data_IF_132229936104
#
_entry.id   IF_132229936104
#
_cell.length_a   1.000
_cell.length_b   1.000
_cell.length_c   1.000
_cell.angle_alpha   90.00
_cell.angle_beta   90.00
_cell.angle_gamma   90.00
#
_symmetry.space_group_name_H-M   'P 1'
#
loop_
_entity.id
_entity.type
_entity.pdbx_description
1 polymer ?
#
# COMPACT_ATOMS: atom_id res chain seq x y z
N UNK A 1 -44.42 21.33 -21.75
CA UNK A 1 -43.02 21.15 -21.85
C UNK A 1 -42.55 21.55 -20.75
N UNK A 2 -42.24 20.59 -19.58
CA UNK A 2 -41.57 20.67 -18.68
C UNK A 2 -40.16 21.02 -18.73
N UNK A 3 -40.10 22.06 -17.92
CA UNK A 3 -38.34 22.53 -17.81
C UNK A 3 -37.88 22.08 -16.76
N UNK A 4 -37.21 20.70 -16.74
CA UNK A 4 -36.52 20.57 -15.07
C UNK A 4 -35.26 21.15 -15.22
N UNK A 5 -35.10 21.95 -14.13
CA UNK A 5 -34.06 23.18 -14.02
C UNK A 5 -32.98 21.99 -13.56
N UNK A 6 -32.29 21.53 -13.75
CA UNK A 6 -31.02 20.77 -13.24
C UNK A 6 -30.16 21.78 -12.52
N UNK A 7 -30.27 21.87 -11.16
CA UNK A 7 -29.32 22.63 -10.33
C UNK A 7 -28.17 21.90 -10.19
N UNK A 8 -27.09 22.06 -10.73
CA UNK A 8 -25.80 21.35 -10.99
C UNK A 8 -25.14 22.00 -9.38
N UNK A 9 -25.26 21.19 -8.48
CA UNK A 9 -24.94 21.26 -7.41
C UNK A 9 -22.97 20.92 -7.72
N UNK A 10 -22.71 22.08 -7.65
CA UNK A 10 -20.80 22.58 -7.86
C UNK A 10 -20.84 21.97 -6.39
N UNK A 11 -20.68 20.67 -6.28
CA UNK A 11 -20.18 19.91 -4.99
C UNK A 11 -18.39 20.15 -4.56
N UNK A 12 -18.44 20.48 -3.23
CA UNK A 12 -17.33 21.62 -3.31
C UNK A 12 -16.28 19.67 -3.39
N UNK A 13 -15.61 19.92 -4.01
CA UNK A 13 -14.64 18.58 -3.77
C UNK A 13 -13.66 18.95 -2.77
N UNK A 14 -14.12 18.62 -1.35
CA UNK A 14 -13.34 18.49 -0.38
C UNK A 14 -12.03 17.39 -0.83
N UNK A 15 -10.82 17.98 -0.74
CA UNK A 15 -9.46 16.98 -0.73
C UNK A 15 -9.80 16.33 0.48
N UNK A 16 -10.03 14.86 0.05
CA UNK A 16 -10.61 13.65 1.33
C UNK A 16 -8.76 13.74 2.19
N UNK A 17 -9.80 14.07 3.69
CA UNK A 17 -8.82 13.73 4.47
C UNK A 17 -7.57 12.55 4.61
N UNK A 18 -6.45 12.86 4.88
CA UNK A 18 -5.48 11.66 4.81
C UNK A 18 -5.33 11.38 6.61
N UNK A 19 -5.86 10.64 6.49
CA UNK A 19 -5.34 9.89 8.22
C UNK A 19 -4.24 8.77 8.12
N UNK A 20 -3.32 8.19 9.22
CA UNK A 20 -2.42 7.24 9.53
C UNK A 20 -2.40 7.05 10.90
N UNK A 21 -3.04 6.08 10.96
CA UNK A 21 -3.20 4.84 12.21
C UNK A 21 -2.33 3.99 12.11
N UNK A 22 -1.18 4.19 13.32
CA UNK A 22 -0.11 3.59 13.61
C UNK A 22 -0.81 1.65 14.81
N UNK A 23 -0.30 1.01 14.20
CA UNK A 23 -0.75 -0.31 14.70
C UNK A 23 0.77 -1.52 14.90
N UNK A 24 0.45 -2.64 15.43
CA UNK A 24 1.60 -3.33 15.47
C UNK A 24 2.02 -3.43 14.00
N UNK A 25 3.72 -2.98 14.00
CA UNK A 25 4.22 -3.07 12.62
C UNK A 25 3.64 -3.05 11.40
N UNK A 26 2.84 -1.97 11.50
CA UNK A 26 1.69 -1.39 10.60
C UNK A 26 1.12 -0.19 10.73
N UNK A 27 1.41 0.96 9.46
CA UNK A 27 0.19 2.15 9.65
C UNK A 27 -0.23 2.18 8.42
N UNK A 28 -1.77 2.05 8.72
CA UNK A 28 -2.79 2.44 8.00
C UNK A 28 -2.91 3.76 7.44
N UNK A 29 -3.18 3.68 6.22
CA UNK A 29 -3.47 5.03 5.46
C UNK A 29 -4.73 5.28 5.11
N UNK A 30 -5.49 6.02 5.86
CA UNK A 30 -7.00 6.35 5.48
C UNK A 30 -7.12 7.25 4.47
N UNK A 31 -8.27 6.94 3.48
CA UNK A 31 -8.11 8.49 2.79
C UNK A 31 -10.00 8.75 2.98
N UNK A 32 -10.43 9.65 3.07
CA UNK A 32 -11.76 9.74 3.51
C UNK A 32 -12.81 9.11 4.33
N UNK A 33 -11.94 8.53 5.20
CA UNK A 33 -11.77 7.77 6.64
C UNK A 33 -12.16 6.28 5.47
N UNK A 34 -11.85 5.90 4.59
CA UNK A 34 -11.62 4.24 4.10
C UNK A 34 -10.44 3.81 4.21
N UNK A 35 -10.43 2.32 4.74
CA UNK A 35 -8.87 2.29 4.00
C UNK A 35 -8.33 2.11 2.41
N UNK A 36 -7.42 2.77 2.50
CA UNK A 36 -6.46 3.14 1.00
C UNK A 36 -5.59 1.95 0.81
N UNK A 37 -4.29 2.24 2.06
CA UNK A 37 -3.72 1.24 1.89
C UNK A 37 -2.54 1.05 3.54
N UNK A 38 -2.13 -0.57 3.25
CA UNK A 38 -1.25 -0.72 4.63
C UNK A 38 -0.10 -0.85 4.19
N UNK A 39 0.85 0.66 4.92
CA UNK A 39 2.36 0.15 4.95
C UNK A 39 2.60 -0.56 6.26
N UNK A 40 3.09 -2.00 5.58
CA UNK A 40 3.80 -2.76 6.70
C UNK A 40 4.98 -3.25 6.67
N UNK A 41 6.09 -3.41 7.83
CA UNK A 41 6.87 -3.58 8.34
C UNK A 41 7.23 -4.67 8.92
N UNK A 42 8.34 -5.03 9.54
CA UNK A 42 9.25 -5.96 10.49
C UNK A 42 10.64 -6.92 9.41
N UNK A 43 10.42 -7.77 10.62
CA UNK A 43 12.35 -8.71 11.09
C UNK A 43 11.33 -10.01 9.99
N UNK A 44 10.02 -10.13 9.71
CA UNK A 44 9.85 -11.20 9.01
C UNK A 44 9.66 -11.29 7.64
N UNK A 45 9.40 -9.75 6.77
CA UNK A 45 9.29 -9.31 6.03
C UNK A 45 11.11 -9.03 5.26
N UNK A 46 11.07 -9.23 3.91
CA UNK A 46 12.50 -8.96 3.30
C UNK A 46 12.21 -7.20 2.72
N UNK A 47 11.36 -7.11 3.01
CA UNK A 47 11.25 -5.34 2.65
C UNK A 47 9.66 -4.97 3.47
N UNK A 48 9.93 -3.33 3.91
CA UNK A 48 8.10 -2.65 4.04
C UNK A 48 7.84 -2.66 2.66
N UNK A 49 6.33 -2.34 2.74
CA UNK A 49 5.46 -2.38 1.46
C UNK A 49 4.19 -1.84 1.72
N UNK A 50 3.73 -1.60 0.87
CA UNK A 50 2.43 -1.18 0.77
C UNK A 50 1.27 -2.10 0.12
N UNK A 51 0.57 -2.46 1.09
CA UNK A 51 -0.31 -3.71 0.81
C UNK A 51 -1.74 -3.88 1.80
N UNK A 52 -2.70 -3.87 1.03
CA UNK A 52 -3.04 -3.77 -0.49
C UNK A 52 -3.32 -2.12 -1.10
N UNK A 53 -3.06 -2.07 -1.99
CA UNK A 53 -3.38 -0.36 -2.57
C UNK A 53 -4.91 -0.53 -2.86
N UNK A 54 -5.80 0.17 -2.56
CA UNK A 54 -7.08 0.08 -3.41
C UNK A 54 -7.49 1.64 -4.03
N UNK A 55 -8.19 1.27 -5.19
CA UNK A 55 -8.70 2.62 -6.02
C UNK A 55 -9.34 3.70 -4.94
N UNK A 56 -9.89 4.61 -5.78
CA UNK A 56 -10.88 5.41 -4.82
C UNK A 56 -12.52 4.38 -4.96
N UNK A 57 -12.13 3.98 -5.81
CA UNK A 57 -13.71 2.95 -5.66
C UNK A 57 -13.40 1.66 -4.92
N UNK A 58 -12.80 1.23 -4.20
CA UNK A 58 -12.18 0.43 -2.98
C UNK A 58 -11.65 -0.91 -4.26
N UNK A 59 -11.00 -0.95 -5.25
CA UNK A 59 -10.71 -2.23 -6.12
C UNK A 59 -9.57 -2.47 -5.90
N UNK A 60 -9.03 -3.69 -5.07
CA UNK A 60 -7.57 -3.89 -5.19
C UNK A 60 -6.95 -3.71 -6.20
N UNK A 61 -5.92 -2.96 -6.45
CA UNK A 61 -5.04 -2.94 -7.46
C UNK A 61 -3.40 -3.25 -7.59
N UNK A 62 -3.26 -3.93 -6.43
CA UNK A 62 -2.15 -4.34 -6.17
C UNK A 62 -1.76 -6.08 -5.78
N UNK A 63 -1.29 -6.70 -6.04
CA UNK A 63 -0.75 -8.19 -5.86
C UNK A 63 -1.03 -8.66 -4.28
N UNK A 64 -1.64 -9.28 -3.89
CA UNK A 64 -0.99 -9.67 -2.76
C UNK A 64 -0.24 -11.07 -2.09
N UNK A 65 -0.07 -11.95 -3.05
CA UNK A 65 0.96 -13.12 -3.31
C UNK A 65 2.16 -12.49 -2.60
N UNK A 66 2.66 -13.32 -1.49
CA UNK A 66 2.27 -14.12 -0.93
C UNK A 66 1.67 -14.49 0.38
N UNK A 67 1.31 -13.17 0.96
CA UNK A 67 0.61 -12.64 1.87
C UNK A 67 -0.70 -13.01 1.85
N UNK A 68 -1.42 -13.40 1.12
CA UNK A 68 -2.88 -14.11 1.39
C UNK A 68 -2.74 -14.42 -0.33
N UNK A 69 -3.57 -15.81 0.16
CA UNK A 69 -4.35 -16.52 -1.01
C UNK A 69 -5.13 -15.55 -2.02
N UNK A 70 -5.04 -16.00 -3.71
CA UNK A 70 -5.56 -14.95 -4.57
C UNK A 70 -6.49 -16.63 -5.41
N UNK A 71 -7.30 -16.72 -5.19
CA UNK A 71 -8.28 -17.81 -5.91
C UNK A 71 -8.37 -17.16 -7.84
N UNK A 72 -7.59 -17.67 -8.51
CA UNK A 72 -7.26 -17.84 -9.95
C UNK A 72 -6.18 -16.97 -10.10
N UNK A 73 -5.47 -16.34 -8.61
CA UNK A 73 -4.09 -15.45 -8.62
C UNK A 73 -2.80 -16.30 -9.04
N UNK A 74 -1.55 -15.69 -9.93
CA UNK A 74 -0.37 -16.39 -10.45
C UNK A 74 0.43 -16.59 -9.07
N UNK A 75 1.03 -17.37 -8.94
CA UNK A 75 1.31 -17.46 -7.65
C UNK A 75 3.29 -17.54 -8.16
N UNK A 76 3.51 -16.87 -9.22
CA UNK A 76 4.80 -16.54 -10.03
C UNK A 76 5.24 -15.03 -9.26
N UNK A 77 6.80 -15.15 -9.57
CA UNK A 77 7.18 -13.86 -9.01
C UNK A 77 6.92 -13.42 -7.60
N UNK A 78 6.58 -14.21 -6.59
CA UNK A 78 6.15 -13.84 -5.15
C UNK A 78 7.06 -12.29 -4.68
N UNK A 79 7.66 -12.00 -5.16
CA UNK A 79 8.48 -10.23 -4.65
C UNK A 79 7.60 -9.73 -5.30
N UNK A 80 7.08 -9.66 -6.37
CA UNK A 80 5.93 -8.58 -6.99
C UNK A 80 4.91 -8.46 -5.93
N UNK A 81 4.98 -8.13 -4.88
CA UNK A 81 3.60 -8.37 -3.57
C UNK A 81 3.80 -6.99 -3.30
N UNK A 82 2.42 -6.00 -3.13
CA UNK A 82 2.08 -4.53 -3.29
C UNK A 82 2.93 -3.01 -3.70
N UNK A 83 2.78 -2.54 -3.27
CA UNK A 83 4.45 -1.40 -3.70
C UNK A 83 5.03 -1.52 -2.36
N UNK A 84 6.64 -1.62 -3.37
CA UNK A 84 7.93 -1.53 -2.18
C UNK A 84 8.73 -0.44 -2.85
N UNK A 85 9.65 -0.29 -1.78
CA UNK A 85 11.03 0.58 -2.57
C UNK A 85 12.41 -0.38 -2.38
N UNK A 86 12.89 -0.70 -3.77
CA UNK A 86 14.50 -1.42 -3.55
C UNK A 86 15.15 -1.14 -4.47
N UNK A 87 16.17 -1.45 -4.05
CA UNK A 87 17.45 -1.56 -5.17
C UNK A 87 17.91 -2.80 -5.42
N UNK A 88 17.96 -3.11 -7.01
CA UNK A 88 17.96 -4.49 -7.39
C UNK A 88 19.12 -5.39 -6.43
N UNK A 89 20.16 -5.11 -7.38
CA UNK A 89 21.71 -5.93 -6.66
C UNK A 89 22.77 -4.85 -5.72
N UNK A 90 23.20 -4.80 -4.32
CA UNK A 90 24.07 -4.71 -4.04
C UNK A 90 25.08 -5.59 -3.41
N UNK A 91 26.50 -5.70 -3.63
CA UNK A 91 27.37 -5.88 -2.57
C UNK A 91 27.04 -7.89 -3.54
N UNK A 92 26.51 -8.48 -4.50
CA UNK A 92 26.13 -9.55 -4.86
C UNK A 92 24.94 -10.07 -4.35
N UNK A 93 23.98 -9.08 -2.94
CA UNK A 93 23.08 -9.18 -2.53
C UNK A 93 21.92 -8.90 -3.39
N UNK A 94 20.30 -9.59 -3.57
CA UNK A 94 19.24 -8.96 -4.47
C UNK A 94 18.37 -8.68 -3.18
N UNK A 95 17.86 -7.40 -3.30
CA UNK A 95 17.37 -6.76 -2.39
C UNK A 95 15.56 -6.44 -3.30
N UNK A 96 15.91 -6.75 -4.37
CA UNK A 96 14.52 -6.88 -5.31
C UNK A 96 13.65 -8.13 -4.94
N UNK A 97 14.06 -9.43 -5.00
CA UNK A 97 13.72 -10.37 -5.18
C UNK A 97 13.54 -11.27 -3.41
N UNK A 98 12.42 -12.04 -3.33
CA UNK A 98 12.40 -12.62 -1.81
C UNK A 98 13.53 -13.50 -1.35
N UNK A 99 14.52 -13.53 -0.83
CA UNK A 99 15.68 -14.23 -0.43
C UNK A 99 15.43 -15.35 0.51
N UNK A 100 16.22 -16.15 1.11
CA UNK A 100 16.35 -17.07 2.29
C UNK A 100 17.80 -17.37 3.03
N UNK A 101 18.35 -17.25 3.78
CA UNK A 101 17.95 -15.39 4.81
C UNK A 101 17.87 -14.46 3.89
N UNK A 102 17.30 -13.43 3.79
CA UNK A 102 17.23 -12.32 2.69
C UNK A 102 17.92 -11.10 3.05
N UNK A 103 19.04 -10.30 2.07
CA UNK A 103 19.47 -9.21 2.61
C UNK A 103 17.74 -8.24 2.80
N UNK A 104 17.67 -7.70 4.04
CA UNK A 104 16.60 -6.86 4.31
C UNK A 104 16.55 -5.15 4.70
N UNK A 105 15.60 -4.57 3.82
CA UNK A 105 15.69 -3.43 3.95
C UNK A 105 14.75 -3.66 5.26
N UNK A 106 15.55 -3.02 6.05
CA UNK A 106 14.95 -2.75 7.68
C UNK A 106 14.26 -1.24 7.95
N UNK A 107 12.94 -1.11 8.31
CA UNK A 107 12.46 -0.15 8.60
C UNK A 107 12.87 0.12 10.02
N UNK A 108 13.48 1.25 10.43
CA UNK A 108 14.11 1.27 11.69
C UNK A 108 13.11 2.92 12.67
N UNK A 109 12.79 3.83 12.22
CA UNK A 109 11.87 4.59 12.70
C UNK A 109 10.81 5.22 11.90
N UNK A 110 9.72 5.50 12.33
CA UNK A 110 9.11 6.57 11.66
C UNK A 110 9.49 7.78 12.48
N UNK A 111 10.16 8.85 11.22
CA UNK A 111 10.11 10.15 11.75
C UNK A 111 8.68 10.64 11.93
N UNK A 112 8.39 11.51 13.00
CA UNK A 112 7.64 12.84 12.66
C UNK A 112 8.10 13.91 12.35
N UNK A 113 8.44 14.66 11.65
CA UNK A 113 8.47 16.29 11.42
C UNK A 113 7.28 16.96 11.71
N UNK A 114 7.43 17.80 12.88
CA UNK A 114 6.67 18.71 12.98
C UNK A 114 5.84 19.42 11.57
N UNK A 115 4.77 19.91 11.56
CA UNK A 115 4.17 20.29 10.25
C UNK A 115 3.84 21.66 10.53
#
# INVERSE_FOLDING_TARGET
>A
AVLVLAVAALGNQRVPKVEFIKGKNRIDVMVGGRHFTSYIYGNELTKPMMVPLRSPSGIVVTRREPLVEMKGGSKDHSHHVGIFFAVDKVNRSNFWNNASPPPQIKHIAILQTPI
#
